data_IF_950975390024
#
_entry.id   IF_950975390024
#
_cell.length_a   1.000
_cell.length_b   1.000
_cell.length_c   1.000
_cell.angle_alpha   90.00
_cell.angle_beta   90.00
_cell.angle_gamma   90.00
#
_symmetry.space_group_name_H-M   'P 1'
#
loop_
_entity.id
_entity.type
_entity.pdbx_description
1 polymer ?
#
# COMPACT_ATOMS: atom_id res chain seq x y z
N UNK A 1 -3.66 2.32 9.74
CA UNK A 1 -3.39 2.31 7.44
C UNK A 1 -4.02 3.71 7.45
N UNK A 2 -3.90 4.11 6.15
CA UNK A 2 -4.63 5.02 5.25
C UNK A 2 -4.19 5.38 4.45
N UNK A 3 -4.57 6.08 3.36
CA UNK A 3 -4.71 6.04 1.72
C UNK A 3 -4.38 7.41 1.55
N UNK A 4 -3.79 7.80 0.50
CA UNK A 4 -3.05 9.34 0.44
C UNK A 4 -3.75 10.18 -0.69
N UNK A 5 -4.43 9.43 -1.98
CA UNK A 5 -5.43 10.15 -2.88
C UNK A 5 -4.45 11.12 -3.47
N UNK A 6 -4.44 10.90 -5.39
CA UNK A 6 -3.86 11.78 -6.14
C UNK A 6 -5.35 12.27 -7.39
N UNK A 7 -4.75 13.21 -7.70
CA UNK A 7 -3.68 14.32 -7.85
C UNK A 7 -3.93 15.05 -6.10
N UNK A 8 -4.81 15.14 -6.04
CA UNK A 8 -4.80 16.02 -4.15
C UNK A 8 -4.75 15.29 -3.07
N UNK A 9 -3.96 15.23 -2.46
CA UNK A 9 -4.19 14.77 -1.15
C UNK A 9 -4.34 15.55 0.28
N UNK A 10 -4.42 15.01 1.24
CA UNK A 10 -5.01 15.84 2.52
C UNK A 10 -3.63 16.79 2.50
N UNK A 11 -4.37 17.89 2.86
CA UNK A 11 -3.31 19.16 3.45
C UNK A 11 -2.11 19.20 4.09
N UNK A 12 -2.56 18.26 5.57
CA UNK A 12 -2.61 18.30 6.57
C UNK A 12 -1.41 16.30 6.64
N UNK A 13 -1.30 15.96 5.43
CA UNK A 13 -0.69 14.80 5.10
C UNK A 13 0.40 14.24 5.93
N UNK A 14 1.31 15.76 5.44
CA UNK A 14 2.92 15.85 5.85
C UNK A 14 3.08 16.02 7.79
N UNK A 15 2.13 16.62 8.42
CA UNK A 15 1.76 16.92 9.69
C UNK A 15 1.38 15.61 10.56
N UNK A 16 0.87 14.90 9.15
CA UNK A 16 -0.34 13.88 10.03
C UNK A 16 0.92 12.57 10.08
N UNK A 17 2.22 12.48 9.32
CA UNK A 17 3.40 11.71 9.01
C UNK A 17 4.48 12.11 10.47
N UNK A 18 4.56 13.09 10.36
CA UNK A 18 5.39 14.15 11.44
C UNK A 18 4.99 13.91 12.81
N UNK A 19 3.69 13.96 12.87
CA UNK A 19 3.42 13.12 14.18
C UNK A 19 3.47 12.08 14.81
N UNK A 20 2.59 10.94 13.90
CA UNK A 20 3.06 9.71 13.81
C UNK A 20 4.75 9.32 14.37
N UNK A 21 5.32 9.93 13.60
CA UNK A 21 6.89 9.67 13.81
C UNK A 21 7.16 9.82 15.22
N UNK A 22 6.93 11.45 15.78
CA UNK A 22 7.05 12.15 17.04
C UNK A 22 6.82 10.81 18.06
N UNK A 23 5.70 10.26 17.80
CA UNK A 23 4.79 9.44 19.10
C UNK A 23 5.22 8.31 18.46
N UNK A 24 6.10 7.43 17.96
CA UNK A 24 6.62 6.47 17.51
C UNK A 24 5.61 4.98 16.95
N UNK A 25 4.49 5.62 16.16
CA UNK A 25 3.63 5.41 15.91
C UNK A 25 3.61 5.30 14.33
N UNK A 26 3.85 3.98 14.01
CA UNK A 26 4.32 2.76 12.93
C UNK A 26 3.04 3.46 11.80
N UNK A 27 3.34 3.98 10.95
CA UNK A 27 2.27 3.94 9.69
C UNK A 27 1.93 2.97 8.94
N UNK A 28 0.55 2.29 8.37
CA UNK A 28 0.68 1.80 7.66
C UNK A 28 0.03 2.76 5.86
N UNK A 29 0.90 3.05 5.05
CA UNK A 29 0.31 3.92 3.93
C UNK A 29 0.22 3.65 2.56
N UNK A 30 -0.62 3.70 1.99
CA UNK A 30 -0.68 3.37 0.28
C UNK A 30 -1.50 4.71 -0.24
N UNK A 31 -0.04 4.64 -1.11
CA UNK A 31 0.02 6.02 -2.21
C UNK A 31 0.21 5.36 -3.90
N UNK A 32 -0.98 5.68 -4.44
CA UNK A 32 -1.80 6.81 -4.09
C UNK A 32 -3.07 5.77 -3.62
N UNK A 33 -3.74 5.31 -2.05
CA UNK A 33 -5.13 4.72 -1.93
C UNK A 33 -4.83 3.03 -2.36
N UNK A 34 -5.49 2.29 -1.57
CA UNK A 34 -5.71 0.92 -1.11
C UNK A 34 -5.76 -0.07 -2.33
N UNK A 35 -6.39 0.54 -3.33
CA UNK A 35 -5.91 -0.36 -4.85
C UNK A 35 -4.92 -0.70 -5.54
N UNK A 36 -3.96 0.14 -5.11
CA UNK A 36 -2.31 -0.04 -5.40
C UNK A 36 -1.96 -1.41 -4.50
N UNK A 37 -2.29 -1.63 -3.71
CA UNK A 37 -2.24 -2.79 -2.48
C UNK A 37 -2.77 -4.30 -3.55
N UNK A 38 -3.94 -3.57 -3.83
CA UNK A 38 -5.28 -4.86 -4.75
C UNK A 38 -3.99 -5.36 -6.22
N UNK A 39 -3.45 -3.93 -6.61
CA UNK A 39 -2.94 -4.22 -7.49
C UNK A 39 -1.74 -5.10 -7.57
N UNK A 40 -0.61 -4.85 -6.79
CA UNK A 40 0.34 -5.67 -6.41
C UNK A 40 0.01 -7.11 -5.91
N UNK A 41 -1.02 -7.33 -5.93
CA UNK A 41 -1.55 -8.98 -5.88
C UNK A 41 -1.36 -9.94 -7.16
N UNK A 42 -1.51 -8.87 -8.39
CA UNK A 42 -1.62 -9.64 -9.78
C UNK A 42 -0.40 -9.69 -10.57
N UNK A 43 -0.15 -8.16 -10.85
CA UNK A 43 0.81 -7.49 -11.37
C UNK A 43 2.56 -6.76 -10.71
N UNK A 44 3.02 -5.97 -11.18
CA UNK A 44 4.08 -4.89 -11.35
C UNK A 44 3.10 -3.77 -11.16
N UNK A 45 3.64 -2.74 -10.39
CA UNK A 45 3.18 -0.85 -10.51
C UNK A 45 4.32 -0.34 -10.06
N UNK A 46 5.06 -0.05 -10.84
CA UNK A 46 6.46 0.93 -10.44
C UNK A 46 5.67 2.48 -11.20
N UNK A 47 4.92 2.58 -11.96
CA UNK A 47 5.04 3.66 -12.99
C UNK A 47 3.78 4.93 -11.90
N UNK A 48 3.79 5.89 -11.62
CA UNK A 48 3.21 7.17 -10.89
C UNK A 48 1.66 6.59 -11.42
N UNK A 49 0.55 6.28 -10.64
CA UNK A 49 -0.53 6.19 -10.65
C UNK A 49 -1.41 7.17 -9.96
N UNK A 50 -2.85 7.46 -10.31
CA UNK A 50 -3.89 8.44 -9.87
C UNK A 50 -4.61 7.47 -9.10
N UNK A 51 -5.32 7.89 -8.44
CA UNK A 51 -6.34 7.09 -7.03
C UNK A 51 -7.62 6.44 -8.21
N UNK A 52 -8.26 7.54 -9.12
CA UNK A 52 -9.36 6.99 -10.03
C UNK A 52 -8.62 5.62 -11.10
N UNK A 53 -7.55 5.51 -11.26
CA UNK A 53 -6.67 4.80 -12.32
C UNK A 53 -6.25 3.85 -11.45
N UNK A 54 -5.88 3.91 -10.41
CA UNK A 54 -5.34 2.40 -9.24
C UNK A 54 -6.88 1.37 -9.52
N UNK A 55 -7.71 2.54 -8.90
CA UNK A 55 -9.24 1.84 -8.56
C UNK A 55 -9.56 0.92 -9.94
N UNK A 56 -9.82 1.89 -10.95
CA UNK A 56 -10.31 1.44 -12.16
C UNK A 56 -9.37 0.05 -12.54
N UNK A 57 -8.35 -0.02 -12.32
CA UNK A 57 -7.22 -1.17 -13.10
C UNK A 57 -7.07 -2.06 -12.08
N UNK A 58 -7.24 -2.05 -10.61
CA UNK A 58 -8.08 -3.29 -9.79
C UNK A 58 -8.71 -4.06 -9.86
N UNK A 59 -10.02 -3.15 -10.18
CA UNK A 59 -11.05 -4.01 -10.73
C UNK A 59 -11.00 -4.78 -11.88
N UNK A 60 -10.53 -4.24 -13.08
CA UNK A 60 -10.31 -5.09 -14.06
C UNK A 60 -9.51 -6.22 -13.54
N UNK A 61 -8.77 -6.45 -13.06
CA UNK A 61 -7.79 -7.49 -12.83
C UNK A 61 -8.54 -8.31 -11.85
N UNK A 62 -9.49 -7.92 -10.97
CA UNK A 62 -10.27 -9.15 -10.42
C UNK A 62 -11.76 -9.47 -10.67
N UNK A 63 -12.34 -8.67 -11.51
CA UNK A 63 -13.59 -8.71 -12.18
C UNK A 63 -14.12 -8.17 -11.39
N UNK A 64 -14.17 -7.27 -10.04
CA UNK A 64 -14.93 -6.58 -9.55
C UNK A 64 -16.32 -6.20 -9.98
N UNK A 65 -17.35 -5.74 -10.02
CA UNK A 65 -18.75 -4.77 -9.93
C UNK A 65 -18.53 -3.94 -8.87
N UNK A 66 -18.19 -4.48 -7.76
CA UNK A 66 -18.83 -3.77 -6.42
C UNK A 66 -17.61 -3.58 -5.65
N UNK A 67 -17.58 -2.91 -4.26
CA UNK A 67 -16.32 -2.67 -3.39
C UNK A 67 -15.93 -3.60 -2.61
N UNK A 68 -16.52 -5.01 -2.71
CA UNK A 68 -16.72 -6.14 -1.96
C UNK A 68 -15.53 -7.43 -3.10
N UNK A 69 -14.37 -7.41 -2.15
CA UNK A 69 -13.14 -7.98 -3.01
C UNK A 69 -12.96 -9.46 -2.62
N UNK A 70 -12.99 -10.30 -3.81
CA UNK A 70 -12.99 -12.04 -3.56
C UNK A 70 -11.73 -12.68 -2.77
N UNK A 71 -12.04 -13.02 -1.21
CA UNK A 71 -10.34 -13.69 -0.77
C UNK A 71 -9.56 -14.82 -1.28
N UNK A 72 -10.04 -15.47 -2.09
CA UNK A 72 -9.97 -16.46 -2.50
C UNK A 72 -8.96 -16.01 -3.94
N UNK A 73 -8.97 -15.24 -4.54
CA UNK A 73 -8.22 -14.30 -5.80
C UNK A 73 -7.10 -13.63 -5.21
N UNK A 74 -6.86 -13.42 -3.70
CA UNK A 74 -6.16 -12.94 -3.25
C UNK A 74 -4.78 -13.18 -1.96
N UNK A 75 -5.78 -13.95 -1.17
CA UNK A 75 -5.21 -14.74 -0.53
C UNK A 75 -4.01 -15.64 -1.23
N UNK A 76 -3.65 -16.58 -2.16
CA UNK A 76 -2.85 -17.31 -2.75
C UNK A 76 -1.92 -16.47 -3.15
N UNK A 77 -2.15 -15.52 -3.17
CA UNK A 77 -0.77 -14.26 -3.98
C UNK A 77 -0.35 -13.20 -3.19
N UNK A 78 -0.80 -13.15 -1.66
CA UNK A 78 -0.67 -12.30 -0.76
C UNK A 78 0.96 -12.02 -0.35
N UNK A 79 1.95 -12.83 -0.86
CA UNK A 79 3.35 -13.44 -0.93
C UNK A 79 3.74 -12.55 -1.81
N UNK A 80 3.38 -12.70 -3.12
CA UNK A 80 3.64 -11.50 -4.43
C UNK A 80 3.36 -10.22 -4.04
N UNK A 81 2.15 -9.76 -3.41
CA UNK A 81 1.53 -8.30 -3.38
C UNK A 81 2.52 -7.79 -2.11
N UNK A 82 3.35 -9.03 -1.13
CA UNK A 82 4.16 -8.30 -0.28
C UNK A 82 5.63 -8.05 -0.97
N UNK A 83 6.35 -8.94 -1.69
CA UNK A 83 7.17 -8.74 -2.07
C UNK A 83 7.54 -7.95 -3.30
N UNK A 84 6.54 -7.34 -4.03
CA UNK A 84 6.24 -5.97 -4.88
C UNK A 84 6.35 -4.71 -4.10
N UNK A 85 5.67 -4.68 -3.12
CA UNK A 85 5.56 -3.85 -2.21
C UNK A 85 7.06 -3.35 -1.44
N UNK A 86 7.34 -4.54 -1.27
CA UNK A 86 8.94 -4.18 -0.49
C UNK A 86 9.82 -3.71 -1.39
N UNK A 87 10.14 -4.08 -2.68
CA UNK A 87 10.66 -3.98 -4.26
C UNK A 87 10.35 -2.55 -4.51
N UNK A 88 9.37 -1.61 -4.55
CA UNK A 88 9.05 -0.35 -4.45
C UNK A 88 9.26 0.19 -3.20
N UNK A 89 9.73 0.07 -2.20
CA UNK A 89 10.10 0.50 -1.01
C UNK A 89 11.27 0.47 -1.60
N UNK A 90 12.42 -0.35 -1.65
CA UNK A 90 13.46 -0.32 -2.03
C UNK A 90 14.10 0.67 -3.19
N UNK A 91 13.28 0.36 -4.30
CA UNK A 91 13.32 1.20 -5.22
C UNK A 91 13.57 2.92 -4.95
N UNK A 92 12.17 3.43 -4.11
CA UNK A 92 12.09 4.59 -3.68
C UNK A 92 13.51 5.20 -2.22
N UNK A 93 13.66 4.02 -1.45
CA UNK A 93 14.85 3.99 -0.69
C UNK A 93 16.07 4.39 -1.72
N UNK A 94 16.29 3.69 -2.79
CA UNK A 94 17.15 4.20 -3.91
C UNK A 94 17.44 5.41 -4.36
N UNK A 95 16.20 5.75 -4.63
CA UNK A 95 16.05 7.40 -5.47
C UNK A 95 15.56 8.36 -4.12
N UNK A 96 15.96 7.96 -3.07
CA UNK A 96 15.87 9.38 -2.08
C UNK A 96 14.58 9.40 -1.59
N UNK A 97 13.19 8.65 -2.40
CA UNK A 97 12.02 9.20 -2.63
C UNK A 97 11.35 8.69 -1.27
N UNK A 98 10.28 9.64 -0.63
CA UNK A 98 9.88 9.31 0.68
C UNK A 98 8.25 9.79 0.31
N UNK A 99 6.86 9.31 1.26
CA UNK A 99 5.73 10.00 1.30
C UNK A 99 5.84 11.10 1.77
N UNK A 100 4.99 11.46 0.63
CA UNK A 100 4.36 11.07 -0.16
C UNK A 100 4.47 11.59 -1.63
N UNK A 101 5.79 11.52 -1.66
CA UNK A 101 6.49 11.69 -2.98
C UNK A 101 7.01 10.47 -3.72
N UNK A 102 6.52 9.04 -2.69
CA UNK A 102 7.00 7.74 -3.40
C UNK A 102 6.03 7.60 -3.69
N UNK A 103 4.77 7.97 -4.59
CA UNK A 103 4.18 7.32 -5.66
C UNK A 103 4.60 6.28 -6.96
N UNK A 104 4.71 5.16 -6.93
CA UNK A 104 3.81 4.25 -6.00
C UNK A 104 4.31 4.04 -4.95
N UNK A 105 4.15 3.59 -3.83
CA UNK A 105 4.07 2.50 -2.58
C UNK A 105 3.06 1.91 -2.17
N UNK A 106 3.26 0.98 -0.88
CA UNK A 106 2.39 0.69 0.09
C UNK A 106 2.83 -0.23 1.53
N UNK A 107 2.66 0.32 2.33
CA UNK A 107 3.39 -0.41 3.50
C UNK A 107 2.64 -1.44 4.01
N UNK A 108 1.79 -1.98 3.51
CA UNK A 108 0.66 -3.19 3.60
C UNK A 108 1.41 -4.41 3.84
N UNK A 109 2.81 -5.07 3.88
CA UNK A 109 3.50 -5.76 3.95
C UNK A 109 4.28 -5.46 5.01
N UNK A 110 4.82 -5.03 5.39
CA UNK A 110 5.22 -4.43 6.46
C UNK A 110 3.46 -4.00 7.95
N UNK A 111 2.81 -3.91 7.55
CA UNK A 111 1.73 -4.23 8.31
C UNK A 111 1.65 -5.54 8.92
N UNK A 112 1.27 -6.61 7.84
CA UNK A 112 1.11 -8.07 7.91
C UNK A 112 2.55 -8.21 8.13
N UNK A 113 3.81 -7.98 8.13
CA UNK A 113 4.53 -8.49 9.09
C UNK A 113 4.49 -8.15 10.78
N UNK A 114 4.17 -6.80 11.01
CA UNK A 114 3.81 -6.57 12.13
C UNK A 114 2.93 -7.49 12.81
N UNK A 115 1.31 -7.34 11.80
CA UNK A 115 0.88 -8.50 12.79
C UNK A 115 0.86 -9.74 12.91
N UNK A 116 1.02 -10.47 12.17
CA UNK A 116 1.39 -11.86 12.28
C UNK A 116 3.20 -12.43 13.32
N UNK A 117 3.92 -10.67 13.29
CA UNK A 117 4.98 -10.99 14.20
C UNK A 117 4.17 -11.36 15.76
N UNK A 118 3.26 -10.12 15.66
CA UNK A 118 2.47 -10.11 17.29
C UNK A 118 1.72 -11.47 17.81
N UNK A 119 1.38 -12.51 16.59
CA UNK A 119 0.95 -13.58 16.89
C UNK A 119 2.14 -14.94 17.43
N UNK A 120 3.05 -14.44 17.70
CA UNK A 120 3.95 -15.72 18.20
C UNK A 120 3.87 -15.71 19.72
N UNK A 121 3.36 -15.40 20.54
CA UNK A 121 3.17 -15.05 21.66
C UNK A 121 1.88 -15.77 22.48
N UNK A 122 1.77 -16.88 21.71
CA UNK A 122 0.91 -18.30 22.23
C UNK A 122 1.19 -19.56 21.46
N UNK A 123 2.77 -20.26 22.49
CA UNK A 123 2.58 -21.46 22.60
C UNK A 123 4.23 -21.28 22.77
#
# INVERSE_FOLDING_TARGET
>A
MFDIEWPKNHPNLKQAIRLAQEHGIRLAISNPCFELWLILHFEDQTAFIGTKEAESRSRKLDGRSGKRIDPNQYMPRRHEAVRRALLLAQRHARHQSSCPDDNPSSAMGELLAAIQGLDRTVR
#
